data_IF_691204637883
#
_entry.id   IF_691204637883
#
_cell.length_a   1.000
_cell.length_b   1.000
_cell.length_c   1.000
_cell.angle_alpha   90.00
_cell.angle_beta   90.00
_cell.angle_gamma   90.00
#
_symmetry.space_group_name_H-M   'P 1'
#
loop_
_entity.id
_entity.type
_entity.pdbx_description
1 polymer ?
#
# COMPACT_ATOMS: atom_id res chain seq x y z
N UNK A 1 -36.29 19.39 53.63
CA UNK A 1 -34.73 20.65 53.58
C UNK A 1 -33.71 19.76 52.62
N UNK A 2 -32.72 19.12 53.86
CA UNK A 2 -31.54 18.52 53.43
C UNK A 2 -31.99 17.31 52.31
N UNK A 3 -32.61 16.56 52.15
CA UNK A 3 -33.20 15.60 51.62
C UNK A 3 -33.41 15.67 50.24
N UNK A 4 -33.79 17.01 50.38
CA UNK A 4 -34.34 17.75 48.37
C UNK A 4 -33.03 18.22 48.32
N UNK A 5 -31.89 18.44 48.50
CA UNK A 5 -30.69 19.15 48.35
C UNK A 5 -29.93 17.91 47.97
N UNK A 6 -29.71 16.76 48.88
CA UNK A 6 -28.82 15.84 48.27
C UNK A 6 -29.36 15.03 47.17
N UNK A 7 -30.63 14.94 46.89
CA UNK A 7 -31.65 14.17 45.97
C UNK A 7 -30.82 15.07 44.60
N UNK A 8 -31.23 16.36 44.70
CA UNK A 8 -30.83 16.63 43.65
C UNK A 8 -29.09 16.88 43.26
N UNK A 9 -28.44 16.86 44.16
CA UNK A 9 -26.98 16.58 44.10
C UNK A 9 -26.72 15.21 43.09
N UNK A 10 -27.51 14.51 43.75
CA UNK A 10 -27.06 12.83 43.13
C UNK A 10 -27.70 12.73 41.38
N UNK A 11 -28.32 13.50 40.85
CA UNK A 11 -28.80 13.74 39.43
C UNK A 11 -27.92 13.77 38.54
N UNK A 12 -27.06 12.59 38.08
CA UNK A 12 -26.43 12.61 37.14
C UNK A 12 -27.39 13.26 35.97
N UNK A 13 -27.11 13.90 35.05
CA UNK A 13 -27.62 14.24 33.64
C UNK A 13 -26.99 13.33 33.10
N UNK A 14 -28.34 13.16 32.16
CA UNK A 14 -28.41 12.44 30.85
C UNK A 14 -27.67 12.61 29.71
N UNK A 15 -27.69 14.01 29.68
CA UNK A 15 -26.22 14.78 28.40
C UNK A 15 -25.12 14.22 28.84
N UNK A 16 -24.48 14.16 30.31
CA UNK A 16 -23.19 13.84 30.51
C UNK A 16 -23.10 11.84 29.98
N UNK A 17 -24.09 11.24 29.84
CA UNK A 17 -23.88 9.98 29.30
C UNK A 17 -23.92 9.74 27.76
N UNK A 18 -24.76 10.66 27.62
CA UNK A 18 -24.50 10.75 26.22
C UNK A 18 -23.82 10.99 25.12
N UNK A 19 -22.99 11.96 25.78
CA UNK A 19 -21.72 12.66 25.49
C UNK A 19 -20.82 11.28 25.41
N UNK A 20 -20.86 10.95 26.49
CA UNK A 20 -19.90 9.72 26.82
C UNK A 20 -19.96 8.79 25.41
N UNK A 21 -21.17 8.25 25.55
CA UNK A 21 -21.53 7.35 24.91
C UNK A 21 -21.21 7.66 22.96
N UNK A 22 -21.17 9.31 22.99
CA UNK A 22 -20.75 9.85 21.66
C UNK A 22 -19.37 9.69 21.16
N UNK A 23 -18.72 9.93 22.37
CA UNK A 23 -16.95 10.30 22.27
C UNK A 23 -17.00 8.96 21.79
N UNK A 24 -17.36 7.94 22.86
CA UNK A 24 -16.72 6.70 22.69
C UNK A 24 -17.25 6.16 21.53
N UNK A 25 -17.87 6.37 20.72
CA UNK A 25 -18.67 5.68 19.32
C UNK A 25 -17.78 6.67 18.07
N UNK A 26 -17.30 8.03 18.31
CA UNK A 26 -16.94 8.44 17.46
C UNK A 26 -15.10 8.07 17.08
N UNK A 27 -15.10 7.86 18.74
CA UNK A 27 -13.43 7.05 18.94
C UNK A 27 -13.30 5.79 18.23
N UNK A 28 -13.91 4.72 18.68
CA UNK A 28 -14.40 3.50 17.62
C UNK A 28 -14.18 3.70 16.13
N UNK A 29 -15.18 4.28 16.03
CA UNK A 29 -15.12 4.48 14.23
C UNK A 29 -14.07 5.13 13.91
N UNK A 30 -13.79 5.87 14.44
CA UNK A 30 -12.57 6.83 13.78
C UNK A 30 -11.42 6.21 14.25
N UNK A 31 -11.30 4.67 14.93
CA UNK A 31 -10.13 4.05 15.24
C UNK A 31 -10.12 3.09 14.12
N UNK A 32 -11.25 2.16 14.03
CA UNK A 32 -11.90 1.63 12.89
C UNK A 32 -11.35 1.96 11.15
N UNK A 33 -11.76 3.18 11.19
CA UNK A 33 -11.61 4.07 10.15
C UNK A 33 -9.85 4.11 9.56
N UNK A 34 -9.29 4.27 10.94
CA UNK A 34 -7.69 4.45 10.17
C UNK A 34 -7.37 2.87 10.04
N UNK A 35 -7.65 1.99 11.09
CA UNK A 35 -6.86 0.62 10.67
C UNK A 35 -8.06 0.23 9.20
N UNK A 36 -8.17 0.40 8.89
CA UNK A 36 -9.60 -0.32 8.08
C UNK A 36 -8.31 0.80 6.33
N UNK A 37 -8.19 1.67 6.75
CA UNK A 37 -7.33 2.26 5.72
C UNK A 37 -5.88 2.44 6.14
N UNK A 38 -5.23 2.11 6.57
CA UNK A 38 -3.65 1.32 7.13
C UNK A 38 -3.68 0.00 6.40
N UNK A 39 -4.59 -0.80 6.58
CA UNK A 39 -4.68 -2.16 5.74
C UNK A 39 -4.88 -2.25 4.76
N UNK A 40 -5.70 -1.24 3.94
CA UNK A 40 -5.78 -1.00 2.39
C UNK A 40 -4.37 -0.56 1.41
N UNK A 41 -3.65 0.60 2.43
CA UNK A 41 -2.30 1.03 2.10
C UNK A 41 -0.94 0.09 2.34
N UNK A 42 -1.32 -0.68 3.20
CA UNK A 42 -0.24 -1.49 3.22
C UNK A 42 -0.60 -2.99 3.26
N UNK A 43 -1.56 -3.31 3.11
CA UNK A 43 -1.54 -4.38 3.22
C UNK A 43 -1.42 -5.55 1.64
N UNK A 44 -1.25 -6.47 1.78
CA UNK A 44 -1.29 -7.30 0.24
C UNK A 44 -2.32 -7.99 0.02
N UNK A 45 -2.95 -7.64 -1.56
CA UNK A 45 -4.08 -8.49 -2.02
C UNK A 45 -3.68 -10.02 -2.62
N UNK A 46 -2.21 -9.86 -2.73
CA UNK A 46 -2.14 -11.23 -3.50
C UNK A 46 -0.54 -11.27 -3.80
N UNK A 47 0.45 -12.05 -4.25
CA UNK A 47 1.60 -11.66 -4.50
C UNK A 47 1.53 -12.76 -5.53
N UNK A 48 2.90 -13.16 -6.62
CA UNK A 48 3.40 -13.86 -7.45
C UNK A 48 4.80 -13.68 -8.30
N UNK A 49 5.18 -14.30 -9.37
CA UNK A 49 5.74 -14.26 -10.16
C UNK A 49 5.51 -14.25 -11.38
N UNK A 50 6.25 -13.14 -12.27
CA UNK A 50 6.37 -12.90 -13.28
C UNK A 50 8.06 -12.61 -14.50
N UNK A 51 7.53 -13.80 -15.31
CA UNK A 51 9.07 -13.89 -15.80
C UNK A 51 8.84 -12.78 -17.33
N UNK A 52 10.06 -12.41 -17.93
CA UNK A 52 10.34 -11.80 -18.97
C UNK A 52 11.71 -11.37 -19.07
N UNK A 53 11.69 -10.31 -19.25
CA UNK A 53 12.79 -9.22 -20.25
C UNK A 53 11.85 -8.11 -19.42
N UNK A 54 13.30 -7.01 -18.44
CA UNK A 54 12.69 -5.67 -18.44
C UNK A 54 13.29 -4.83 -20.22
N UNK A 55 12.17 -4.05 -20.12
CA UNK A 55 12.59 -3.24 -21.48
C UNK A 55 12.90 -1.86 -20.95
N UNK A 56 12.27 -1.27 -19.74
CA UNK A 56 11.77 -0.09 -19.33
C UNK A 56 12.36 0.39 -17.48
N UNK A 57 12.87 1.72 -17.36
CA UNK A 57 12.86 1.63 -15.97
C UNK A 57 12.91 3.18 -16.10
N UNK A 58 12.18 3.54 -15.46
CA UNK A 58 11.73 5.42 -15.29
C UNK A 58 11.08 5.54 -13.84
N UNK A 59 11.60 6.94 -13.80
CA UNK A 59 11.17 7.42 -12.83
C UNK A 59 9.79 8.30 -12.59
N UNK A 60 8.86 8.49 -11.96
CA UNK A 60 7.62 9.11 -12.10
C UNK A 60 7.40 9.69 -11.11
N UNK A 61 6.65 10.68 -11.23
CA UNK A 61 6.16 11.43 -10.11
C UNK A 61 6.02 12.49 -9.63
N UNK A 62 5.18 13.72 -9.55
CA UNK A 62 5.61 15.34 -8.84
C UNK A 62 6.21 15.55 -8.23
N UNK A 63 5.82 15.29 -7.13
CA UNK A 63 6.06 15.24 -5.68
C UNK A 63 6.81 14.35 -4.92
N UNK A 64 6.30 13.53 -4.95
CA UNK A 64 6.70 11.67 -4.71
C UNK A 64 7.14 11.32 -6.15
N UNK A 65 8.58 11.09 -5.66
CA UNK A 65 8.81 9.85 -7.05
C UNK A 65 8.89 8.23 -6.57
N UNK A 66 8.53 7.64 -7.06
CA UNK A 66 8.54 6.25 -7.46
C UNK A 66 9.35 5.77 -8.81
N UNK A 67 9.72 4.69 -8.88
CA UNK A 67 10.55 4.27 -9.98
C UNK A 67 9.23 2.93 -10.52
N UNK A 68 9.51 3.14 -11.82
CA UNK A 68 8.22 2.66 -12.56
C UNK A 68 9.34 1.38 -13.67
N UNK A 69 8.59 0.06 -14.47
CA UNK A 69 9.06 -0.40 -14.85
C UNK A 69 8.10 -1.42 -15.55
N UNK A 70 8.69 -1.89 -16.40
CA UNK A 70 8.05 -2.71 -17.68
C UNK A 70 8.59 -3.80 -18.20
N UNK A 71 7.96 -4.61 -17.88
CA UNK A 71 8.51 -6.03 -18.21
C UNK A 71 7.87 -6.86 -19.58
N UNK A 72 8.66 -7.41 -20.60
CA UNK A 72 7.83 -7.85 -21.52
C UNK A 72 8.00 -9.47 -21.37
N UNK A 73 6.67 -9.87 -21.29
CA UNK A 73 6.71 -11.37 -20.46
C UNK A 73 6.23 -12.28 -21.78
N UNK A 74 5.99 -11.35 -23.26
CA UNK A 74 6.61 -12.66 -24.42
C UNK A 74 4.79 -12.82 -24.98
N UNK A 75 3.55 -12.12 -24.10
CA UNK A 75 2.40 -12.51 -24.29
C UNK A 75 1.63 -11.59 -25.12
N UNK A 76 1.51 -12.14 -26.32
CA UNK A 76 0.93 -11.02 -27.82
C UNK A 76 0.11 -10.02 -27.00
N UNK A 77 -1.51 -10.82 -26.20
CA UNK A 77 -1.99 -10.33 -25.82
C UNK A 77 -2.27 -9.51 -24.79
N UNK A 78 -1.46 -9.28 -23.87
CA UNK A 78 -1.69 -9.05 -22.68
C UNK A 78 -1.09 -7.63 -23.13
N UNK A 79 0.33 -7.35 -24.15
CA UNK A 79 1.04 -6.61 -24.02
C UNK A 79 2.04 -6.81 -22.95
N UNK A 80 2.81 -5.52 -22.25
CA UNK A 80 3.47 -5.47 -21.45
C UNK A 80 3.28 -5.05 -19.84
N UNK A 81 3.79 -5.56 -19.32
CA UNK A 81 2.69 -5.85 -17.25
C UNK A 81 4.06 -4.72 -16.94
N UNK A 82 2.98 -3.95 -16.20
CA UNK A 82 4.22 -2.92 -15.44
C UNK A 82 3.86 -3.25 -14.03
N UNK A 83 5.10 -2.75 -13.33
CA UNK A 83 5.66 -2.25 -11.96
C UNK A 83 5.68 -1.59 -11.37
N UNK A 84 5.82 -1.64 -9.87
CA UNK A 84 6.56 -0.08 -9.06
C UNK A 84 7.89 -0.90 -8.43
N UNK A 85 8.47 -0.24 -7.92
CA UNK A 85 9.77 -0.48 -6.83
C UNK A 85 9.80 0.60 -5.90
N UNK A 86 9.85 0.78 -4.83
CA UNK A 86 9.68 1.52 -3.72
C UNK A 86 11.44 1.97 -3.48
N UNK A 87 10.96 3.51 -3.44
CA UNK A 87 12.05 4.60 -3.54
C UNK A 87 13.06 4.29 -2.92
N UNK A 88 13.22 3.75 -1.88
CA UNK A 88 14.15 3.15 -1.03
C UNK A 88 14.90 1.77 -1.26
N UNK A 89 14.00 0.96 -2.75
CA UNK A 89 15.01 -0.40 -2.57
C UNK A 89 15.73 -0.40 -3.34
N UNK A 90 17.17 0.39 -3.01
CA UNK A 90 18.14 0.31 -3.98
C UNK A 90 18.20 -0.80 -4.84
N UNK A 91 18.46 -1.62 -3.67
CA UNK A 91 19.14 -2.99 -3.98
C UNK A 91 17.99 -3.77 -5.22
N UNK A 92 17.18 -3.59 -5.59
CA UNK A 92 16.08 -4.07 -6.57
C UNK A 92 16.27 -3.16 -7.81
N UNK A 93 16.80 -1.93 -7.47
CA UNK A 93 17.07 -1.35 -9.14
C UNK A 93 17.78 -1.47 -9.64
N UNK A 94 19.49 -1.78 -8.85
CA UNK A 94 20.29 -2.18 -9.11
C UNK A 94 20.01 -3.33 -10.05
N UNK A 95 19.54 -4.45 -9.71
CA UNK A 95 19.40 -5.32 -9.82
C UNK A 95 18.70 -5.27 -11.48
N UNK A 96 17.44 -4.81 -11.31
CA UNK A 96 16.70 -4.39 -12.79
C UNK A 96 17.78 -3.78 -14.00
N UNK A 97 18.44 -2.74 -12.91
CA UNK A 97 19.04 -2.30 -14.18
C UNK A 97 19.97 -3.00 -15.06
N UNK A 98 20.85 -4.10 -14.21
CA UNK A 98 21.81 -4.66 -14.94
C UNK A 98 21.09 -5.94 -15.46
N UNK A 99 19.61 -6.27 -15.17
CA UNK A 99 19.16 -7.39 -15.79
C UNK A 99 18.90 -6.84 -17.28
N UNK A 100 18.19 -5.26 -17.39
CA UNK A 100 18.16 -4.92 -18.22
C UNK A 100 19.05 -4.51 -19.72
N UNK A 101 19.77 -4.02 -18.91
CA UNK A 101 21.47 -3.60 -19.47
C UNK A 101 21.81 -5.07 -20.49
N UNK A 102 21.85 -6.10 -19.56
CA UNK A 102 21.96 -7.27 -19.98
C UNK A 102 20.86 -7.94 -20.89
N UNK A 103 20.08 -7.37 -21.18
CA UNK A 103 18.93 -8.17 -21.63
C UNK A 103 18.80 -9.31 -20.93
N UNK A 104 19.02 -9.48 -19.96
CA UNK A 104 18.83 -11.25 -19.24
C UNK A 104 17.17 -11.13 -18.66
N UNK A 105 16.81 -12.45 -19.03
CA UNK A 105 15.73 -12.83 -18.49
C UNK A 105 15.51 -12.93 -17.29
N UNK A 106 14.54 -12.40 -16.46
CA UNK A 106 14.17 -12.08 -15.17
C UNK A 106 13.05 -12.96 -14.69
N UNK A 107 13.19 -13.56 -13.02
CA UNK A 107 11.48 -13.77 -12.43
C UNK A 107 11.49 -12.87 -11.71
N UNK A 108 10.37 -11.92 -11.92
CA UNK A 108 10.06 -10.95 -10.71
C UNK A 108 9.06 -11.34 -9.71
N UNK A 109 9.46 -11.22 -8.43
CA UNK A 109 8.40 -11.47 -7.24
C UNK A 109 8.25 -10.42 -7.25
N UNK A 110 6.31 -10.31 -6.80
CA UNK A 110 5.77 -8.79 -6.40
C UNK A 110 4.77 -9.33 -5.70
N UNK A 111 4.43 -8.07 -4.91
CA UNK A 111 3.11 -8.15 -4.01
C UNK A 111 2.14 -7.45 -4.60
N UNK A 112 0.92 -7.80 -4.88
CA UNK A 112 -0.01 -6.51 -5.31
C UNK A 112 -0.72 -6.23 -3.90
N UNK A 113 -0.42 -4.73 -4.45
CA UNK A 113 -1.51 -3.82 -3.35
C UNK A 113 -3.12 -4.02 -3.32
N UNK A 114 -3.78 -3.28 -2.40
CA UNK A 114 -5.23 -3.06 -2.42
C UNK A 114 -5.71 -1.88 -3.20
N UNK A 115 -4.31 -1.18 -3.14
CA UNK A 115 -5.12 0.39 -3.65
C UNK A 115 -3.75 0.98 -4.53
N UNK A 116 -4.12 1.45 -5.47
CA UNK A 116 -2.88 2.39 -6.39
C UNK A 116 -2.84 3.51 -5.30
N UNK A 117 -1.84 4.10 -4.95
CA UNK A 117 -1.70 4.92 -4.58
C UNK A 117 -0.38 6.09 -5.26
N UNK A 118 -0.62 7.54 -6.25
CA UNK A 118 0.64 7.65 -6.46
C UNK A 118 1.86 7.90 -5.81
N UNK A 119 1.54 8.57 -4.65
CA UNK A 119 3.09 8.77 -3.81
C UNK A 119 3.16 7.18 -3.28
N UNK A 120 2.72 6.36 -3.60
CA UNK A 120 3.66 4.85 -3.46
C UNK A 120 3.79 4.24 -4.68
N UNK A 121 3.45 4.51 -5.81
CA UNK A 121 3.54 3.87 -6.59
C UNK A 121 2.70 4.04 -7.91
N UNK A 122 2.82 3.95 -8.73
CA UNK A 122 1.76 3.77 -10.34
C UNK A 122 1.07 2.50 -10.25
N UNK A 123 1.59 1.64 -9.82
CA UNK A 123 0.72 0.58 -10.04
C UNK A 123 0.44 0.13 -8.84
N UNK A 124 -0.21 -1.55 -8.77
CA UNK A 124 0.00 -1.84 -7.56
C UNK A 124 0.58 -3.02 -7.40
N UNK A 125 1.66 -3.58 -8.49
CA UNK A 125 2.48 -4.56 -8.33
C UNK A 125 3.76 -4.05 -7.95
N UNK A 126 4.65 -4.27 -6.49
CA UNK A 126 5.47 -4.32 -5.51
C UNK A 126 6.57 -5.13 -5.92
N UNK A 127 7.65 -4.52 -6.95
CA UNK A 127 8.96 -5.91 -6.62
C UNK A 127 9.33 -6.46 -5.39
N UNK A 128 9.45 -7.26 -5.40
CA UNK A 128 10.00 -8.10 -4.01
C UNK A 128 11.53 -8.62 -3.99
N UNK A 129 11.60 -9.18 -5.28
CA UNK A 129 13.00 -9.60 -5.20
C UNK A 129 12.92 -10.17 -6.95
N UNK A 130 14.41 -10.27 -7.35
CA UNK A 130 14.39 -10.44 -8.70
C UNK A 130 15.45 -11.53 -8.42
N UNK A 131 15.07 -12.42 -9.80
CA UNK A 131 16.17 -13.44 -9.69
C UNK A 131 16.40 -13.51 -11.39
N UNK A 132 17.99 -13.51 -11.52
CA UNK A 132 18.27 -13.39 -12.96
C UNK A 132 18.14 -15.33 -13.93
N UNK A 133 17.12 -15.05 -15.04
CA UNK A 133 17.43 -16.42 -14.82
C UNK A 133 18.40 -16.81 -16.38
N UNK A 134 18.94 -17.66 -16.36
CA UNK A 134 19.78 -18.39 -17.66
C UNK A 134 19.14 -18.80 -18.71
N UNK A 135 19.70 -18.10 -19.93
CA UNK A 135 18.48 -18.67 -20.94
C UNK A 135 19.57 -19.62 -21.58
#
# INVERSE_FOLDING_TARGET
MAESLSFVAHNHKPVDIIKKILLWTIGLTTTGAVLLVLFALFGNYSGGERVGHIIKISKKGYVFKTWEGQLNTGEIQQGLWEFSVKQDDTEILDQLREAMKXGNRVALHYDEKYVSLPFLGDTKNFITEVELLED
#
